data_IF_532817744903
#
_entry.id   IF_532817744903
#
_cell.length_a   1.000
_cell.length_b   1.000
_cell.length_c   1.000
_cell.angle_alpha   90.00
_cell.angle_beta   90.00
_cell.angle_gamma   90.00
#
_symmetry.space_group_name_H-M   'P 1'
#
loop_
_entity.id
_entity.type
_entity.pdbx_description
1 polymer ?
#
# COMPACT_ATOMS: atom_id res chain seq x y z
N UNK A 1 2.28 -10.31 0.01
CA UNK A 1 2.73 -9.84 -0.94
C UNK A 1 3.15 -11.14 -1.99
N UNK A 2 2.87 -11.78 -2.51
CA UNK A 2 4.07 -12.88 -3.10
C UNK A 2 4.20 -13.29 -4.37
N UNK A 3 3.99 -12.23 -5.34
CA UNK A 3 4.50 -12.38 -6.62
C UNK A 3 4.30 -10.77 -7.63
N UNK A 4 4.63 -10.63 -8.71
CA UNK A 4 4.71 -9.10 -9.43
C UNK A 4 3.19 -9.25 -9.29
N UNK A 5 2.36 -9.76 -9.98
CA UNK A 5 1.04 -9.60 -9.93
C UNK A 5 0.23 -9.01 -8.90
N UNK A 6 0.82 -9.48 -7.63
CA UNK A 6 -0.09 -8.63 -6.34
C UNK A 6 0.29 -7.46 -5.84
N UNK A 7 1.69 -6.89 -6.43
CA UNK A 7 2.33 -5.60 -6.00
C UNK A 7 1.44 -4.93 -7.10
N UNK A 8 1.60 -5.40 -8.70
CA UNK A 8 0.42 -4.76 -9.00
C UNK A 8 -0.97 -4.35 -9.14
N UNK A 9 -1.92 -5.04 -8.21
CA UNK A 9 -3.03 -4.81 -8.08
C UNK A 9 -3.04 -4.00 -6.78
N UNK A 10 -1.93 -4.27 -5.68
CA UNK A 10 -1.94 -3.63 -4.63
C UNK A 10 -2.04 -1.98 -4.92
N UNK A 11 -0.52 -1.48 -6.00
CA UNK A 11 -0.75 -0.31 -6.60
C UNK A 11 -1.52 0.17 -7.36
N UNK A 12 -2.15 -0.17 -8.40
CA UNK A 12 -3.82 0.17 -9.02
C UNK A 12 -4.59 0.42 -7.65
N UNK A 13 -4.71 -0.20 -6.60
CA UNK A 13 -5.42 0.13 -5.91
C UNK A 13 -5.00 1.43 -5.15
N UNK A 14 -4.13 1.44 -4.57
CA UNK A 14 -3.71 2.32 -4.05
C UNK A 14 -3.61 3.80 -4.40
N UNK A 15 -2.79 3.64 -5.92
CA UNK A 15 -3.20 5.16 -7.17
C UNK A 15 -4.46 5.47 -7.12
N UNK A 16 -5.76 4.51 -7.24
CA UNK A 16 -6.87 4.84 -6.71
C UNK A 16 -7.88 5.89 -6.13
N UNK A 17 -6.67 5.73 -4.57
CA UNK A 17 -7.10 6.86 -3.55
C UNK A 17 -6.77 7.91 -3.69
N UNK A 18 -7.61 9.07 -4.31
CA UNK A 18 -7.04 10.38 -3.58
C UNK A 18 -6.11 10.80 -2.56
N UNK A 19 -5.20 11.40 -2.79
CA UNK A 19 -4.05 11.71 -1.50
C UNK A 19 -3.35 10.89 -1.23
N UNK A 20 -3.48 9.92 -1.89
CA UNK A 20 -2.36 8.22 -1.92
C UNK A 20 -1.48 8.58 -3.16
N UNK A 21 -0.03 8.40 -2.91
CA UNK A 21 0.99 8.45 -3.60
C UNK A 21 2.13 7.02 -3.58
N UNK A 22 1.99 6.65 -4.26
CA UNK A 22 3.10 5.03 -4.32
C UNK A 22 4.25 5.74 -4.77
N UNK A 23 4.98 4.95 -3.49
CA UNK A 23 6.77 5.78 -3.83
C UNK A 23 7.31 4.09 -4.58
N UNK A 24 7.10 3.63 -3.45
CA UNK A 24 8.49 1.96 -4.04
C UNK A 24 6.98 0.80 -3.23
N UNK A 25 6.90 -0.11 -4.09
CA UNK A 25 6.58 -1.52 -3.86
C UNK A 25 7.44 -2.57 -3.90
N UNK A 26 7.16 -3.83 -2.82
CA UNK A 26 8.58 -4.92 -3.46
C UNK A 26 7.55 -5.78 -2.48
N UNK A 27 7.18 -6.95 -3.45
CA UNK A 27 7.01 -7.90 -3.30
C UNK A 27 7.84 -8.97 -2.53
N UNK A 28 8.97 -9.05 -2.70
CA UNK A 28 10.35 -9.59 -2.40
C UNK A 28 10.70 -9.36 -0.91
N UNK A 29 10.14 -7.62 -0.04
CA UNK A 29 10.30 -7.24 1.07
C UNK A 29 9.23 -7.83 2.03
N UNK A 30 7.89 -7.37 1.16
CA UNK A 30 6.83 -7.26 1.44
C UNK A 30 5.95 -5.78 2.14
N UNK A 31 6.91 -4.78 1.59
CA UNK A 31 6.82 -3.44 1.68
C UNK A 31 6.04 -2.56 0.96
N UNK A 32 5.45 -1.90 0.89
CA UNK A 32 4.94 -0.70 0.37
C UNK A 32 5.49 0.81 1.00
N UNK A 33 5.69 1.70 0.63
CA UNK A 33 5.73 2.88 0.73
C UNK A 33 4.48 3.94 0.08
N UNK A 34 4.14 4.87 1.03
CA UNK A 34 3.16 5.67 0.70
C UNK A 34 3.37 7.35 1.23
N UNK A 35 3.36 8.11 -0.22
CA UNK A 35 3.23 9.49 0.82
C UNK A 35 0.96 9.80 0.83
N UNK A 36 1.27 10.20 1.69
CA UNK A 36 -0.02 10.94 2.53
C UNK A 36 -0.14 12.53 1.94
N UNK A 37 -1.27 12.58 1.08
CA UNK A 37 -1.52 14.34 1.03
C UNK A 37 -2.72 14.69 0.78
N UNK A 38 -3.24 15.82 0.55
CA UNK A 38 -4.74 15.87 0.66
C UNK A 38 -5.82 15.75 2.17
N UNK A 39 -5.02 15.50 2.95
CA UNK A 39 -5.68 15.12 4.49
C UNK A 39 -6.09 13.33 4.18
N UNK A 40 -5.34 12.74 3.49
CA UNK A 40 -5.50 11.09 3.58
C UNK A 40 -4.78 10.94 4.61
N UNK A 41 -5.64 9.24 5.19
CA UNK A 41 -5.03 9.13 6.17
C UNK A 41 -4.26 7.69 6.07
N UNK A 42 -3.49 7.02 7.09
CA UNK A 42 -3.00 5.82 7.23
C UNK A 42 -4.22 4.94 7.37
N UNK A 43 -5.40 5.18 8.20
CA UNK A 43 -6.31 4.27 8.20
C UNK A 43 -6.96 4.14 6.37
N UNK A 44 -7.08 4.66 5.57
CA UNK A 44 -7.63 4.69 4.08
C UNK A 44 -6.78 4.00 3.35
N UNK A 45 -5.53 4.03 3.63
CA UNK A 45 -4.20 3.16 2.77
C UNK A 45 -4.58 1.89 3.65
N UNK A 46 -4.43 1.79 5.07
CA UNK A 46 -4.78 -0.17 5.57
C UNK A 46 -6.04 -0.56 4.92
N UNK A 47 -7.22 0.00 4.83
CA UNK A 47 -8.52 -0.13 4.21
C UNK A 47 -8.22 -1.07 2.72
N UNK A 48 -7.72 -0.33 2.24
CA UNK A 48 -7.24 -0.51 0.60
C UNK A 48 -6.66 -1.62 0.72
N UNK A 49 -5.39 -1.66 2.23
CA UNK A 49 -4.72 -2.94 1.50
C UNK A 49 -5.39 -4.55 2.15
N UNK A 50 -6.27 -4.02 3.23
CA UNK A 50 -6.93 -4.92 3.74
C UNK A 50 -7.92 -5.85 2.69
N UNK A 51 -8.79 -4.50 1.68
CA UNK A 51 -9.90 -4.65 0.73
C UNK A 51 -8.94 -5.91 -0.34
N UNK A 52 -7.82 -5.57 -0.85
CA UNK A 52 -6.88 -6.01 -1.57
C UNK A 52 -6.57 -7.98 -1.02
N UNK A 53 -6.97 -8.28 0.02
CA UNK A 53 -6.61 -9.56 0.41
C UNK A 53 -5.10 -9.23 1.66
N UNK A 54 -4.77 -8.53 1.60
CA UNK A 54 -3.33 -8.89 2.25
C UNK A 54 -3.41 -7.82 3.78
N UNK A 55 -2.90 -8.66 4.15
CA UNK A 55 -2.49 -8.63 5.84
C UNK A 55 -1.31 -7.07 6.13
N UNK A 56 -1.72 -6.18 6.91
CA UNK A 56 -0.47 -5.37 7.47
C UNK A 56 -0.13 -5.72 8.51
N UNK A 57 1.26 -5.90 8.68
CA UNK A 57 2.13 -5.77 9.82
C UNK A 57 2.65 -4.60 10.32
N UNK A 58 2.82 -3.98 11.80
CA UNK A 58 3.44 -2.82 11.76
C UNK A 58 4.67 -2.08 11.54
N UNK A 59 4.40 -0.86 10.79
CA UNK A 59 5.51 -0.22 10.52
C UNK A 59 6.37 -0.41 10.57
N UNK A 60 7.36 -1.45 9.86
CA UNK A 60 8.91 -1.22 10.64
C UNK A 60 9.87 0.03 10.11
N UNK A 61 9.49 0.63 11.68
CA UNK A 61 10.60 1.95 11.90
C UNK A 61 12.47 1.36 11.52
N UNK A 62 12.67 1.85 10.75
CA UNK A 62 13.75 1.85 9.96
C UNK A 62 14.99 2.91 10.96
#
# INVERSE_FOLDING_TARGET
MTCGGCSKKLTTALAAVKGVQVKKICHKSGCVDVVLTDGATAAQVKEVITKTGFKIAPEKKS
#
